data_IF_919464933361
#
_entry.id   IF_919464933361
#
_cell.length_a   1.000
_cell.length_b   1.000
_cell.length_c   1.000
_cell.angle_alpha   90.00
_cell.angle_beta   90.00
_cell.angle_gamma   90.00
#
_symmetry.space_group_name_H-M   'P 1'
#
loop_
_entity.id
_entity.type
_entity.pdbx_description
1 polymer ?
#
# COMPACT_ATOMS: atom_id res chain seq x y z
N UNK A 1 3.98 -4.54 9.01
CA UNK A 1 4.74 -5.15 9.69
C UNK A 1 4.92 -4.16 10.91
N UNK A 2 4.81 -4.42 12.11
CA UNK A 2 4.82 -3.61 13.42
C UNK A 2 6.66 -3.11 13.56
N UNK A 3 7.37 -1.93 13.69
CA UNK A 3 9.24 -1.70 13.80
C UNK A 3 9.39 -1.50 15.20
N UNK A 4 8.26 -0.70 15.57
CA UNK A 4 8.41 -0.25 17.24
C UNK A 4 7.16 0.62 17.82
N UNK A 5 7.04 0.74 19.02
CA UNK A 5 6.01 1.01 19.93
C UNK A 5 6.89 2.26 21.17
N UNK A 6 5.96 3.30 20.72
CA UNK A 6 6.63 4.66 21.81
C UNK A 6 5.69 4.49 23.73
N UNK A 7 6.85 4.67 24.57
CA UNK A 7 6.31 5.03 25.71
C UNK A 7 5.10 5.69 25.79
N UNK A 8 4.91 6.56 24.97
CA UNK A 8 3.18 7.16 24.75
C UNK A 8 2.17 6.52 23.98
N UNK A 9 2.26 5.04 23.77
CA UNK A 9 1.81 4.39 22.37
C UNK A 9 1.58 4.48 20.78
N UNK A 10 2.36 5.30 20.54
CA UNK A 10 2.50 5.33 19.29
C UNK A 10 3.06 4.38 18.54
N UNK A 11 2.55 3.47 17.28
CA UNK A 11 3.13 2.63 17.02
C UNK A 11 3.15 3.06 15.38
N UNK A 12 4.59 2.28 14.83
CA UNK A 12 4.99 2.64 14.24
C UNK A 12 5.05 0.82 12.99
N UNK A 13 4.86 1.63 11.27
CA UNK A 13 4.73 0.38 10.70
C UNK A 13 5.89 0.56 9.44
N UNK A 14 6.08 -0.62 8.83
CA UNK A 14 6.41 -0.89 7.74
C UNK A 14 6.17 -1.28 6.90
N UNK A 15 5.90 -1.21 5.86
CA UNK A 15 5.42 -2.24 4.17
C UNK A 15 6.72 -2.61 3.60
N UNK A 16 7.09 -3.92 3.79
CA UNK A 16 8.64 -4.51 3.59
C UNK A 16 8.16 -4.41 1.99
N UNK A 17 6.57 -4.79 1.61
CA UNK A 17 6.37 -5.31 0.33
C UNK A 17 6.46 -4.30 -0.68
N UNK A 18 6.76 -2.54 -0.08
CA UNK A 18 6.69 -1.85 -1.14
C UNK A 18 7.92 -1.16 -1.09
N UNK A 19 8.98 -1.85 -0.58
CA UNK A 19 10.49 -1.33 -0.76
C UNK A 19 10.91 -1.91 -2.34
N UNK A 20 11.54 -0.35 -2.61
CA UNK A 20 12.27 -0.60 -3.63
C UNK A 20 13.84 -0.02 -3.71
N UNK A 21 14.42 -0.54 -4.48
CA UNK A 21 16.39 -0.68 -4.42
C UNK A 21 16.12 0.20 -5.35
N UNK A 22 17.59 1.40 -5.28
CA UNK A 22 18.24 1.67 -6.28
C UNK A 22 19.94 2.02 -5.95
N UNK A 23 20.34 1.13 -6.02
CA UNK A 23 21.92 1.33 -5.78
C UNK A 23 21.53 1.64 -4.18
N UNK A 24 22.45 2.13 -3.43
CA UNK A 24 22.17 2.71 -2.14
C UNK A 24 21.00 2.80 -1.47
N UNK A 25 19.98 3.35 -2.52
CA UNK A 25 19.03 4.01 -2.19
C UNK A 25 17.94 2.96 -1.93
N UNK A 26 17.10 3.10 -0.56
CA UNK A 26 15.75 2.29 -0.45
C UNK A 26 14.74 3.58 -0.64
N UNK A 27 13.62 2.94 -0.81
CA UNK A 27 12.12 3.73 -0.77
C UNK A 27 10.98 2.47 0.03
N UNK A 28 10.15 3.08 0.51
CA UNK A 28 9.67 2.26 1.72
C UNK A 28 8.51 3.08 2.25
N UNK A 29 7.28 1.88 2.15
CA UNK A 29 6.11 3.06 3.01
C UNK A 29 6.15 2.85 3.99
N UNK A 30 6.02 4.11 5.17
CA UNK A 30 6.01 3.75 6.48
C UNK A 30 4.25 4.05 7.15
N UNK A 31 3.92 3.50 8.05
CA UNK A 31 3.14 4.26 9.04
C UNK A 31 2.65 4.28 10.22
N UNK A 32 2.54 5.73 10.76
CA UNK A 32 2.22 5.60 11.95
C UNK A 32 0.83 5.97 12.75
N UNK A 33 0.65 5.03 13.83
CA UNK A 33 -0.28 5.18 14.35
C UNK A 33 -0.45 6.10 15.65
N UNK A 34 -0.97 7.07 16.20
CA UNK A 34 -1.25 7.41 17.34
C UNK A 34 -1.98 6.75 18.13
N UNK A 35 -1.77 6.47 19.65
CA UNK A 35 -3.00 5.90 20.62
C UNK A 35 -4.11 6.61 20.45
N UNK A 36 -3.95 7.93 20.25
CA UNK A 36 -5.33 9.11 20.60
C UNK A 36 -5.12 9.70 19.57
N UNK A 37 -6.26 10.27 18.71
CA UNK A 37 -6.34 11.89 17.99
C UNK A 37 -5.60 12.89 18.88
N UNK A 38 -4.50 13.83 17.76
CA UNK A 38 -3.78 14.75 18.89
C UNK A 38 -4.65 15.83 18.75
N UNK A 39 -4.47 17.03 18.61
CA UNK A 39 -5.30 18.75 18.71
C UNK A 39 -5.76 18.71 17.72
N UNK A 40 -5.49 18.33 16.25
CA UNK A 40 -5.88 18.98 15.30
C UNK A 40 -6.59 17.22 14.33
N UNK A 41 -6.97 16.65 15.55
CA UNK A 41 -7.77 15.73 15.14
C UNK A 41 -7.30 14.54 14.21
N UNK A 42 -5.74 14.43 13.97
CA UNK A 42 -4.78 12.92 13.06
C UNK A 42 -4.74 12.16 14.51
N UNK A 43 -4.91 11.07 13.92
CA UNK A 43 -4.45 9.50 14.38
C UNK A 43 -3.60 8.74 14.06
N UNK A 44 -3.19 9.24 12.42
CA UNK A 44 -2.57 8.35 11.80
C UNK A 44 -1.77 8.90 10.75
N UNK A 45 -0.91 8.52 10.06
CA UNK A 45 0.13 9.23 9.11
C UNK A 45 0.55 8.24 8.08
N UNK A 46 0.39 8.06 7.43
CA UNK A 46 1.42 7.50 6.30
C UNK A 46 2.20 8.00 5.40
N UNK A 47 3.80 7.72 5.13
CA UNK A 47 4.69 8.55 4.49
C UNK A 47 5.32 7.59 3.13
N UNK A 48 5.88 8.27 2.22
CA UNK A 48 6.55 7.22 1.45
C UNK A 48 8.59 8.16 1.61
N UNK A 49 8.79 6.81 2.21
CA UNK A 49 10.56 7.70 2.82
C UNK A 49 11.45 7.28 2.01
N UNK A 50 12.66 8.12 1.53
CA UNK A 50 13.62 7.41 0.95
C UNK A 50 14.90 7.38 2.11
N UNK A 51 16.15 6.34 2.27
CA UNK A 51 16.84 5.75 2.62
C UNK A 51 17.76 6.01 1.77
N UNK A 52 19.28 6.69 2.25
CA UNK A 52 20.53 6.16 1.70
C UNK A 52 21.51 5.74 2.45
N UNK A 53 21.36 3.86 2.28
CA UNK A 53 22.00 3.60 3.54
C UNK A 53 23.50 3.47 3.20
N UNK A 54 23.94 4.49 2.23
CA UNK A 54 25.59 4.76 2.40
C UNK A 54 25.86 6.38 3.41
N UNK A 55 25.01 6.97 3.02
CA UNK A 55 25.15 8.11 3.84
C UNK A 55 24.56 8.32 4.88
N UNK A 56 23.72 7.42 5.77
CA UNK A 56 22.97 7.38 6.81
C UNK A 56 22.21 8.56 6.73
N UNK A 57 21.16 9.12 6.09
CA UNK A 57 20.34 10.18 5.92
C UNK A 57 18.58 10.04 5.13
N UNK A 58 18.24 10.02 5.36
CA UNK A 58 16.85 9.78 4.80
C UNK A 58 15.58 11.55 4.27
N UNK A 59 14.74 10.83 3.81
CA UNK A 59 14.23 12.13 3.59
C UNK A 59 12.61 11.54 3.44
N UNK A 60 11.63 12.50 3.41
CA UNK A 60 9.80 11.71 3.09
C UNK A 60 9.47 12.59 1.77
N UNK A 61 9.20 11.42 0.73
CA UNK A 61 8.86 11.95 -0.66
C UNK A 61 7.79 12.19 -0.94
N UNK A 62 6.31 12.01 0.27
CA UNK A 62 5.61 11.71 0.25
C UNK A 62 4.70 11.43 1.44
N UNK A 63 3.68 12.55 2.38
CA UNK A 63 2.87 12.05 3.54
C UNK A 63 1.29 12.17 3.71
N UNK A 64 1.00 11.55 4.22
CA UNK A 64 -0.82 12.05 4.27
C UNK A 64 -0.99 11.53 5.59
N UNK A 65 -1.81 12.66 6.14
CA UNK A 65 -2.30 12.81 7.83
C UNK A 65 -3.62 12.22 7.89
N UNK A 66 -4.26 11.27 8.70
CA UNK A 66 -5.57 10.91 8.49
C UNK A 66 -6.38 11.01 10.07
N UNK A 67 -7.46 10.98 10.07
CA UNK A 67 -8.45 11.39 11.29
C UNK A 67 -8.71 9.75 11.38
N UNK A 68 -8.36 8.44 11.25
CA UNK A 68 -8.87 7.46 11.97
C UNK A 68 -7.41 6.22 11.94
N UNK A 69 -6.99 5.58 12.61
CA UNK A 69 -6.41 4.34 12.39
C UNK A 69 -5.40 4.37 11.14
N UNK A 70 -4.40 3.35 11.08
CA UNK A 70 -4.29 3.00 9.31
C UNK A 70 -4.25 4.02 8.44
N UNK A 71 -3.95 4.92 8.19
CA UNK A 71 -4.70 6.22 7.14
C UNK A 71 -6.08 5.75 6.98
N UNK A 72 -6.48 5.92 7.55
CA UNK A 72 -8.12 5.93 6.77
C UNK A 72 -8.83 7.19 7.73
N UNK A 73 -10.12 6.91 7.35
CA UNK A 73 -10.89 8.51 7.43
C UNK A 73 -10.51 9.18 6.59
N UNK A 74 -10.84 10.48 7.18
CA UNK A 74 -10.68 11.91 6.55
C UNK A 74 -8.79 12.46 6.58
N UNK A 75 -8.59 12.78 5.27
CA UNK A 75 -7.61 13.40 5.18
C UNK A 75 -7.30 14.81 5.70
N UNK A 76 -6.29 14.90 6.52
CA UNK A 76 -6.51 16.01 6.97
C UNK A 76 -5.33 16.70 6.84
N UNK A 77 -4.37 16.53 6.02
CA UNK A 77 -3.19 16.91 5.58
C UNK A 77 -2.23 16.07 4.56
N UNK A 78 -2.30 16.76 3.50
CA UNK A 78 -0.76 15.46 2.52
C UNK A 78 0.38 16.28 1.82
N UNK A 79 0.93 16.07 1.30
CA UNK A 79 2.27 16.71 0.64
C UNK A 79 2.81 15.91 -0.07
N UNK A 80 2.87 15.87 -1.44
CA UNK A 80 3.98 15.14 -2.19
C UNK A 80 5.45 15.70 -2.76
N UNK A 81 5.45 16.77 -2.16
CA UNK A 81 6.83 17.41 -1.94
C UNK A 81 8.13 16.51 -1.35
N UNK A 82 9.21 16.07 -2.12
CA UNK A 82 10.32 15.63 -0.72
C UNK A 82 10.71 16.87 0.12
N UNK A 83 11.30 16.58 1.24
CA UNK A 83 11.58 17.04 1.99
C UNK A 83 13.32 16.84 1.57
N UNK A 84 14.20 18.21 2.24
CA UNK A 84 15.16 18.28 2.19
C UNK A 84 15.68 17.07 2.85
N UNK A 85 16.94 16.46 2.75
CA UNK A 85 17.96 15.41 3.11
C UNK A 85 18.22 15.81 4.69
N UNK A 86 17.92 14.33 5.60
CA UNK A 86 18.11 14.48 7.40
C UNK A 86 18.92 13.52 7.56
N UNK A 87 20.35 13.84 8.12
CA UNK A 87 21.17 13.20 9.08
C UNK A 87 20.26 12.16 10.17
N UNK A 88 20.59 10.79 10.30
CA UNK A 88 19.97 10.14 11.12
C UNK A 88 20.95 9.50 12.49
N UNK A 89 20.69 10.87 13.80
CA UNK A 89 21.90 10.42 14.62
C UNK A 89 21.53 9.22 15.05
N UNK A 90 22.60 8.15 16.02
CA UNK A 90 22.77 7.33 16.41
C UNK A 90 22.03 6.99 17.98
N UNK A 91 21.13 6.03 18.16
CA UNK A 91 20.68 5.83 18.92
C UNK A 91 19.08 6.06 18.84
N UNK A 92 18.52 7.03 17.77
CA UNK A 92 17.20 7.33 17.56
C UNK A 92 16.36 6.46 16.69
N UNK A 93 14.94 6.45 16.92
CA UNK A 93 14.24 5.92 15.61
C UNK A 93 14.56 5.66 14.59
N UNK A 94 15.06 7.28 14.06
CA UNK A 94 14.99 6.85 13.05
C UNK A 94 16.50 6.16 12.25
N UNK A 95 17.45 6.25 13.14
CA UNK A 95 18.38 5.40 13.12
C UNK A 95 17.94 3.57 12.68
N UNK A 96 17.32 3.12 13.99
CA UNK A 96 16.75 1.93 13.91
C UNK A 96 16.40 1.54 12.41
N UNK A 97 15.26 2.67 12.09
CA UNK A 97 14.41 2.45 10.67
C UNK A 97 15.37 2.61 9.68
N UNK A 98 16.58 3.44 9.29
CA UNK A 98 17.65 2.89 8.39
C UNK A 98 18.47 1.87 8.51
N UNK A 99 18.80 0.93 9.53
CA UNK A 99 19.23 -0.11 9.78
C UNK A 99 18.41 -1.17 9.47
N UNK A 100 17.25 -1.22 9.63
CA UNK A 100 16.43 -2.00 9.02
C UNK A 100 15.77 -1.92 7.23
N UNK A 101 15.82 -1.04 7.00
CA UNK A 101 15.18 -0.78 5.71
C UNK A 101 16.46 -0.97 5.27
N UNK A 102 17.84 -0.93 5.23
CA UNK A 102 18.74 -1.32 4.64
C UNK A 102 19.01 -2.68 4.31
N UNK A 103 19.28 -3.75 5.84
CA UNK A 103 18.98 -4.95 5.69
C UNK A 103 17.92 -5.10 4.89
N UNK A 104 16.72 -4.62 4.74
CA UNK A 104 15.88 -5.84 4.13
C UNK A 104 16.24 -6.46 3.03
N UNK A 105 15.94 -7.88 2.41
CA UNK A 105 15.65 -8.59 1.33
C UNK A 105 14.57 -9.36 0.81
N UNK A 106 13.56 -8.22 0.56
CA UNK A 106 11.81 -8.79 0.46
C UNK A 106 11.93 -9.52 -1.19
N UNK A 107 12.00 -10.67 -0.95
CA UNK A 107 11.68 -11.24 -2.76
C UNK A 107 9.92 -10.82 -2.32
N UNK A 108 10.06 -10.03 -3.97
CA UNK A 108 8.71 -9.22 -4.28
C UNK A 108 7.89 -10.78 -4.59
N UNK A 109 6.58 -10.88 -3.90
CA UNK A 109 5.80 -11.60 -4.09
C UNK A 109 5.36 -11.95 -5.79
N UNK A 110 5.40 -12.72 -6.19
CA UNK A 110 5.10 -13.03 -7.66
C UNK A 110 4.13 -12.14 -7.74
N UNK A 111 3.94 -10.54 -8.86
CA UNK A 111 2.93 -10.10 -9.13
C UNK A 111 1.64 -11.21 -9.95
N UNK A 112 0.56 -10.95 -9.22
CA UNK A 112 -0.90 -11.84 -9.82
C UNK A 112 -0.25 -11.02 -11.01
N UNK A 113 -0.06 -12.33 -12.09
CA UNK A 113 0.27 -12.03 -13.80
C UNK A 113 -0.94 -12.26 -14.02
N UNK A 114 -1.98 -10.95 -14.65
CA UNK A 114 -3.42 -10.54 -15.06
C UNK A 114 -4.22 -11.81 -15.30
N UNK A 115 -4.74 -12.21 -14.25
CA UNK A 115 -5.66 -12.56 -14.34
C UNK A 115 -7.05 -11.21 -14.21
N UNK A 116 -6.65 -10.98 -15.94
CA UNK A 116 -7.89 -10.42 -16.05
C UNK A 116 -9.03 -11.63 -16.39
N UNK A 117 -10.01 -11.33 -14.98
CA UNK A 117 -11.08 -12.49 -15.25
C UNK A 117 -11.78 -11.98 -16.58
N UNK A 118 -11.04 -12.42 -17.64
CA UNK A 118 -12.19 -12.71 -18.63
C UNK A 118 -13.22 -13.70 -18.05
N UNK A 119 -14.14 -12.91 -17.78
CA UNK A 119 -15.45 -13.70 -17.71
C UNK A 119 -16.16 -13.92 -19.50
N UNK A 120 -15.79 -15.21 -19.85
CA UNK A 120 -16.49 -15.47 -20.99
C UNK A 120 -17.83 -14.61 -20.88
N UNK A 121 -17.66 -13.72 -21.55
CA UNK A 121 -19.47 -13.71 -22.20
C UNK A 121 -19.76 -14.83 -22.96
N UNK A 122 -20.42 -15.93 -22.08
CA UNK A 122 -21.54 -16.85 -23.35
C UNK A 122 -22.63 -16.55 -23.70
N UNK A 123 -22.49 -16.01 -25.30
CA UNK A 123 -23.15 -15.54 -26.16
C UNK A 123 -24.27 -17.26 -25.89
N UNK A 124 -25.45 -16.05 -25.78
CA UNK A 124 -26.59 -17.66 -25.96
C UNK A 124 -26.53 -17.75 -26.86
N UNK A 125 -26.22 -19.00 -27.49
CA UNK A 125 -26.40 -19.62 -28.94
C UNK A 125 -28.65 -19.73 -29.36
N UNK A 126 -28.14 -18.98 -30.42
CA UNK A 126 -29.31 -18.98 -31.08
C UNK A 126 -29.27 -20.41 -31.68
N UNK A 127 -29.93 -21.44 -31.41
CA UNK A 127 -29.68 -22.73 -31.81
C UNK A 127 -31.27 -23.28 -32.09
N UNK A 128 -32.26 -22.92 -33.02
CA UNK A 128 -33.07 -23.59 -34.37
C UNK A 128 -34.04 -24.67 -33.40
N UNK A 129 -35.04 -24.34 -33.14
CA UNK A 129 -36.15 -24.94 -32.63
C UNK A 129 -37.08 -25.51 -34.04
N UNK A 130 -36.81 -25.37 -35.23
CA UNK A 130 -37.71 -25.76 -36.24
C UNK A 130 -37.32 -27.13 -37.02
N UNK A 131 -37.39 -27.97 -36.59
CA UNK A 131 -37.39 -29.92 -36.45
C UNK A 131 -38.04 -30.28 -35.90
N UNK A 132 -38.94 -30.76 -36.66
CA UNK A 132 -39.54 -32.44 -35.40
C UNK A 132 -40.09 -31.61 -34.76
N UNK A 133 -42.13 -31.95 -34.50
CA UNK A 133 -42.96 -32.36 -35.16
C UNK A 133 -43.71 -31.79 -35.93
N UNK A 134 -43.60 -32.93 -37.14
CA UNK A 134 -45.28 -32.61 -38.17
C UNK A 134 -45.66 -34.11 -37.73
N UNK A 135 -47.50 -33.75 -37.30
CA UNK A 135 -48.29 -34.33 -37.52
C UNK A 135 -49.50 -33.77 -37.71
N UNK A 136 -50.56 -33.39 -38.75
CA UNK A 136 -51.50 -32.45 -38.60
C UNK A 136 -52.87 -33.06 -37.62
N UNK A 137 -54.18 -32.46 -37.72
CA UNK A 137 -55.49 -32.41 -38.29
C UNK A 137 -55.99 -31.04 -37.94
N UNK A 138 -57.14 -31.36 -38.97
CA UNK A 138 -58.17 -30.62 -39.09
C UNK A 138 -58.39 -29.06 -38.74
N UNK A 139 -59.13 -28.00 -39.11
CA UNK A 139 -59.67 -28.31 -40.63
C UNK A 139 -61.28 -27.89 -39.56
N UNK A 140 -61.58 -26.46 -39.78
CA UNK A 140 -62.88 -25.54 -39.13
C UNK A 140 -63.15 -25.49 -38.21
#
# INVERSE_FOLDING_TARGET
>A
MVINKTAGGTIFYLDPQSLQKDGDLRRISTLMNLKEKNKVGKQSARALEEYDCKAERNRVLSFSDHSEPFAMGETLARDDSPTPWKNLAPGTLGQAMLLLVCALNVEKPPVPVDKAVETPVEKPAVDDWWRYEGKGRGGQ
#
